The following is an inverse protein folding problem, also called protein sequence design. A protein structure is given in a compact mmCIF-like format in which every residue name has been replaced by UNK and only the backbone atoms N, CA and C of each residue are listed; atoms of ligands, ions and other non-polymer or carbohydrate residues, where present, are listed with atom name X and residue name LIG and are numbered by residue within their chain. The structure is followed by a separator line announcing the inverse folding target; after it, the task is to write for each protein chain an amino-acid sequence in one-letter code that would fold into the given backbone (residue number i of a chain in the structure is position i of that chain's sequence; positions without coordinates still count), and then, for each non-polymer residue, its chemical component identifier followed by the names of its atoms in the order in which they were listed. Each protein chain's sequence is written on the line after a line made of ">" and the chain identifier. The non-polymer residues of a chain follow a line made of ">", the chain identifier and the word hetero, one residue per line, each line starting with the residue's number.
data_IF_971036167732
#
_entry.id   IF_971036167732
#
_cell.length_a   1.000
_cell.length_b   1.000
_cell.length_c   1.000
_cell.angle_alpha   90.00
_cell.angle_beta   90.00
_cell.angle_gamma   90.00
#
_symmetry.space_group_name_H-M   'P 1'
#
loop_
_entity.id
_entity.type
_entity.pdbx_description
1 polymer ?
#
# COMPACT_ATOMS: atom_id res chain seq x y z
N UNK A 1 5.33 -7.68 -30.35
CA UNK A 1 4.50 -7.30 -29.71
C UNK A 1 5.68 -6.83 -28.80
N UNK A 2 5.64 -5.80 -28.03
CA UNK A 2 6.88 -4.72 -27.64
C UNK A 2 6.26 -5.15 -26.09
N UNK A 3 7.37 -5.93 -25.24
CA UNK A 3 7.11 -5.83 -24.04
C UNK A 3 6.59 -4.96 -22.99
N UNK A 4 5.37 -4.99 -22.79
CA UNK A 4 4.82 -3.96 -21.59
C UNK A 4 5.68 -4.07 -20.78
N UNK A 5 6.55 -2.88 -20.75
CA UNK A 5 7.50 -2.66 -19.56
C UNK A 5 6.55 -3.08 -18.10
N UNK A 6 6.82 -3.53 -17.27
CA UNK A 6 6.23 -4.04 -15.93
C UNK A 6 6.77 -2.75 -14.92
N UNK A 7 5.65 -1.63 -14.66
CA UNK A 7 6.06 -0.63 -13.72
C UNK A 7 6.94 -0.74 -12.79
N UNK A 8 7.59 -0.44 -12.44
CA UNK A 8 8.72 -0.28 -11.30
C UNK A 8 8.74 0.91 -10.99
N UNK A 9 7.75 1.32 -9.56
CA UNK A 9 8.04 2.50 -8.73
C UNK A 9 8.90 2.60 -8.54
N UNK A 10 9.79 4.51 -8.18
CA UNK A 10 11.12 4.76 -8.09
C UNK A 10 10.98 4.55 -6.10
N UNK A 11 12.57 3.67 -5.88
CA UNK A 11 12.24 3.55 -4.29
C UNK A 11 13.02 4.97 -3.86
N UNK A 12 12.04 4.94 -2.60
CA UNK A 12 12.38 6.19 -1.63
C UNK A 12 13.43 5.69 -0.92
N UNK A 13 14.67 6.18 -1.26
CA UNK A 13 15.75 5.67 -1.03
C UNK A 13 16.20 6.43 0.57
N UNK A 14 15.74 7.70 0.85
CA UNK A 14 15.68 8.30 2.27
C UNK A 14 14.87 7.42 3.56
N UNK A 15 13.66 7.35 2.56
CA UNK A 15 12.79 6.57 3.79
C UNK A 15 13.16 5.06 4.33
N UNK A 16 13.64 4.55 2.44
CA UNK A 16 14.68 3.30 3.28
C UNK A 16 15.65 3.30 3.99
N UNK A 17 16.66 4.37 4.22
CA UNK A 17 17.56 4.52 4.69
C UNK A 17 17.19 4.65 6.26
N UNK A 18 16.05 5.43 6.61
CA UNK A 18 15.10 5.69 7.95
C UNK A 18 14.66 4.19 8.36
N UNK A 19 13.94 3.70 7.83
CA UNK A 19 13.79 2.31 8.20
C UNK A 19 14.82 1.51 8.26
N UNK A 20 15.90 0.82 7.79
CA UNK A 20 17.08 0.12 8.01
C UNK A 20 17.45 0.79 9.34
N UNK A 21 17.59 1.14 9.92
CA UNK A 21 17.74 1.92 11.33
C UNK A 21 17.18 1.66 12.54
N UNK A 22 15.85 0.60 12.02
CA UNK A 22 15.06 0.05 13.39
C UNK A 22 15.62 -0.82 13.19
N UNK A 23 15.46 -2.07 14.66
CA UNK A 23 15.28 -3.11 14.79
C UNK A 23 13.79 -3.73 13.87
N UNK A 24 14.20 -5.43 13.06
CA UNK A 24 13.86 -6.24 12.44
C UNK A 24 12.82 -6.67 12.77
N UNK A 25 11.15 -6.31 13.10
CA UNK A 25 10.21 -7.56 13.20
C UNK A 25 10.13 -8.62 12.67
N UNK A 26 9.14 -9.69 13.37
CA UNK A 26 9.09 -10.83 12.79
C UNK A 26 7.18 -10.80 12.07
N UNK A 27 7.34 -9.24 12.05
CA UNK A 27 5.94 -8.97 11.48
C UNK A 27 5.88 -9.23 9.61
N UNK A 28 4.52 -9.91 9.51
CA UNK A 28 4.32 -9.68 8.03
C UNK A 28 2.84 -8.71 7.67
N UNK A 29 2.85 -7.89 6.97
CA UNK A 29 2.40 -7.50 6.55
C UNK A 29 1.32 -7.74 5.48
N UNK A 30 -0.42 -7.96 5.25
CA UNK A 30 -1.00 -8.15 4.20
C UNK A 30 -1.13 -6.58 3.56
N UNK A 31 -1.14 -6.45 2.51
CA UNK A 31 -1.12 -4.81 1.38
C UNK A 31 -1.94 -5.17 0.29
N UNK A 32 -2.72 -3.76 0.34
CA UNK A 32 -3.91 -3.90 -1.06
C UNK A 32 -3.62 -2.75 -1.18
N UNK A 33 -4.29 -2.25 -2.87
CA UNK A 33 -4.26 -1.20 -3.30
C UNK A 33 -5.75 -1.25 -3.86
N UNK A 34 -6.69 -0.46 -3.72
CA UNK A 34 -7.97 -0.39 -4.15
C UNK A 34 -8.87 1.30 -4.00
N UNK A 35 -9.45 1.05 -5.07
CA UNK A 35 -10.50 1.83 -5.17
C UNK A 35 -11.66 1.94 -3.89
N UNK A 36 -12.18 3.13 -3.46
CA UNK A 36 -13.59 3.14 -2.73
C UNK A 36 -14.50 3.76 -3.42
N UNK A 37 -15.61 3.71 -3.11
CA UNK A 37 -16.72 4.04 -3.26
C UNK A 37 -16.71 5.86 -3.11
N UNK A 38 -15.74 6.46 -1.85
CA UNK A 38 -15.58 7.77 -2.21
C UNK A 38 -15.38 8.84 -2.84
N UNK A 39 -15.78 10.07 -3.36
CA UNK A 39 -15.29 11.24 -4.13
C UNK A 39 -14.99 12.16 -3.50
N UNK A 40 -13.66 12.14 -3.54
CA UNK A 40 -12.48 13.49 -3.21
C UNK A 40 -12.46 14.58 -3.75
N UNK A 41 -12.78 15.48 -3.20
CA UNK A 41 -12.81 16.80 -3.75
C UNK A 41 -13.32 17.80 -3.26
N UNK A 42 -12.78 19.35 -3.30
CA UNK A 42 -13.57 20.62 -2.43
C UNK A 42 -14.31 20.55 -3.33
N UNK A 43 -15.36 21.69 -3.06
CA UNK A 43 -16.64 22.04 -3.48
C UNK A 43 -15.80 23.26 -4.77
N UNK A 44 -16.13 23.29 -6.13
CA UNK A 44 -15.48 23.79 -6.97
C UNK A 44 -14.56 23.35 -7.85
N UNK A 45 -13.67 22.50 -7.19
CA UNK A 45 -12.69 21.24 -7.74
C UNK A 45 -13.42 20.04 -9.13
N UNK A 46 -12.45 19.61 -9.68
CA UNK A 46 -12.90 18.03 -10.00
C UNK A 46 -13.08 17.02 -9.40
N UNK A 47 -14.32 16.78 -8.79
CA UNK A 47 -14.57 15.25 -8.16
C UNK A 47 -13.55 14.02 -8.95
N UNK A 48 -13.16 13.29 -7.76
CA UNK A 48 -12.16 12.31 -8.46
C UNK A 48 -12.73 11.46 -7.19
N UNK A 49 -12.61 10.02 -8.08
CA UNK A 49 -12.56 8.59 -7.43
C UNK A 49 -11.67 8.56 -6.34
N UNK A 50 -12.09 8.01 -5.25
CA UNK A 50 -11.19 7.68 -4.39
C UNK A 50 -10.44 6.39 -3.98
N UNK A 51 -9.28 6.30 -3.82
CA UNK A 51 -8.66 5.20 -3.70
C UNK A 51 -7.62 4.88 -2.38
N UNK A 52 -7.61 3.86 -1.64
CA UNK A 52 -6.65 3.27 -0.74
C UNK A 52 -5.53 2.78 -0.88
N UNK A 53 -4.77 2.51 -0.16
CA UNK A 53 -3.94 1.69 0.36
C UNK A 53 -4.01 1.56 1.50
N UNK A 54 -3.76 -0.16 2.32
CA UNK A 54 -4.06 -0.41 3.75
C UNK A 54 -3.03 -1.34 3.70
N UNK A 55 -2.59 -1.44 4.55
CA UNK A 55 -1.45 -2.52 5.34
C UNK A 55 -2.13 -2.80 6.96
N UNK A 56 -1.86 -4.61 7.12
CA UNK A 56 -2.68 -4.94 8.06
C UNK A 56 -1.71 -6.22 8.72
N UNK A 57 -1.73 -6.02 9.81
CA UNK A 57 -0.65 -6.84 10.51
C UNK A 57 -1.22 -8.20 10.36
N UNK A 58 -0.60 -9.53 9.98
CA UNK A 58 -0.91 -10.81 9.37
C UNK A 58 -1.65 -11.78 11.12
N UNK A 59 -0.80 -11.06 11.80
CA UNK A 59 -1.26 -12.62 13.27
C UNK A 59 -2.20 -11.59 13.89
N UNK A 60 -2.57 -10.63 14.10
CA UNK A 60 -3.44 -9.70 14.75
C UNK A 60 -4.57 -8.88 14.38
N UNK A 61 -4.35 -8.36 13.05
CA UNK A 61 -4.99 -7.70 12.19
C UNK A 61 -5.22 -6.79 12.58
N UNK A 62 -4.41 -5.97 12.83
CA UNK A 62 -4.00 -4.73 13.51
C UNK A 62 -3.40 -4.18 12.18
N UNK A 63 -4.37 -2.59 12.01
CA UNK A 63 -4.03 -2.17 10.63
C UNK A 63 -3.08 -0.93 11.22
N UNK A 64 -2.11 -0.86 10.27
CA UNK A 64 -0.53 -0.73 10.65
C UNK A 64 -0.74 0.87 9.68
N UNK A 65 -1.55 0.46 8.60
CA UNK A 65 -1.70 2.04 7.77
C UNK A 65 -2.64 2.19 6.90
N UNK A 66 -3.50 3.04 6.85
CA UNK A 66 -4.41 3.09 5.89
C UNK A 66 -4.52 5.16 5.46
N UNK A 67 -4.45 4.88 3.98
CA UNK A 67 -4.40 6.48 3.59
C UNK A 67 -5.19 6.17 1.94
N UNK A 68 -5.70 7.50 2.13
CA UNK A 68 -6.61 7.73 0.87
C UNK A 68 -6.18 8.68 -0.21
N UNK A 69 -5.86 7.80 -1.40
CA UNK A 69 -5.42 8.65 -2.50
C UNK A 69 -6.45 9.14 -3.40
N UNK A 70 -6.08 9.99 -4.33
CA UNK A 70 -6.64 10.62 -5.43
C UNK A 70 -5.89 10.14 -7.04
N UNK A 71 -6.64 10.25 -7.86
CA UNK A 71 -5.38 9.81 -9.25
C UNK A 71 -5.01 11.24 -9.28
N UNK A 72 -4.91 12.19 -8.90
CA UNK A 72 -4.21 13.15 -9.36
C UNK A 72 -2.53 13.17 -9.31
N UNK A 73 -1.42 13.93 -10.47
CA UNK A 73 -2.17 14.18 -11.93
C UNK A 73 -3.27 13.44 -12.74
N UNK A 74 -2.40 12.17 -12.38
CA UNK A 74 -3.11 10.82 -13.21
C UNK A 74 -2.87 9.37 -12.17
N UNK A 75 -3.53 8.40 -12.45
CA UNK A 75 -3.68 7.29 -11.84
C UNK A 75 -1.94 6.41 -11.50
N UNK A 76 -1.04 6.79 -12.83
CA UNK A 76 0.51 6.07 -12.67
C UNK A 76 1.21 6.83 -11.79
N UNK A 77 0.99 8.32 -11.71
CA UNK A 77 2.22 9.35 -10.86
C UNK A 77 1.14 9.02 -9.28
N UNK A 78 0.22 8.48 -8.95
CA UNK A 78 -0.53 8.12 -7.89
C UNK A 78 -0.34 6.67 -7.45
N UNK A 79 0.21 5.80 -8.35
CA UNK A 79 0.83 4.45 -8.35
C UNK A 79 1.84 4.70 -7.85
N UNK A 80 3.27 5.91 -8.12
CA UNK A 80 4.33 5.39 -8.38
C UNK A 80 4.56 6.60 -7.13
N UNK A 81 3.58 6.90 -6.20
CA UNK A 81 4.06 7.12 -4.72
C UNK A 81 3.71 5.89 -3.74
N UNK A 82 3.31 4.85 -4.41
CA UNK A 82 2.51 3.88 -2.84
C UNK A 82 3.68 3.49 -1.96
N UNK A 83 5.11 3.08 -2.69
CA UNK A 83 6.32 3.27 -2.02
C UNK A 83 6.29 3.78 -1.13
N UNK A 84 6.43 5.01 -0.96
CA UNK A 84 6.90 6.13 -0.35
C UNK A 84 5.62 6.40 0.80
N UNK A 85 4.54 6.52 0.28
CA UNK A 85 3.02 6.21 1.10
C UNK A 85 3.33 4.68 2.15
N UNK A 86 3.78 4.11 1.81
CA UNK A 86 4.35 2.54 2.65
C UNK A 86 4.85 2.93 3.67
N UNK A 87 6.24 3.42 2.70
CA UNK A 87 7.03 3.98 4.13
C UNK A 87 6.94 4.83 5.43
N UNK A 88 6.27 5.74 4.58
CA UNK A 88 5.62 6.80 6.12
C UNK A 88 4.53 5.81 7.15
N UNK A 89 4.17 4.80 6.54
CA UNK A 89 3.25 4.19 7.87
C UNK A 89 4.22 3.42 8.38
N UNK A 90 5.03 2.39 7.61
CA UNK A 90 6.01 2.33 8.49
C UNK A 90 6.73 2.51 9.60
N UNK A 91 7.26 3.59 9.31
CA UNK A 91 7.92 4.71 9.81
C UNK A 91 7.26 5.27 11.08
N UNK A 92 5.74 5.56 10.90
CA UNK A 92 4.69 6.07 12.21
C UNK A 92 4.99 4.87 13.28
N UNK A 93 4.57 3.94 12.36
CA UNK A 93 4.57 2.38 13.45
C UNK A 93 6.08 1.74 13.70
N UNK A 94 6.93 2.38 13.35
CA UNK A 94 8.19 2.36 14.05
C UNK A 94 8.43 0.49 13.65
N UNK A 95 7.75 -0.22 12.73
CA UNK A 95 7.97 -0.96 12.00
C UNK A 95 8.93 -1.29 10.64
N UNK A 96 9.82 -2.62 10.71
CA UNK A 96 10.84 -2.58 9.61
C UNK A 96 10.33 -4.27 9.72
N UNK A 97 9.18 -4.45 8.62
CA UNK A 97 8.54 -5.82 8.75
C UNK A 97 9.61 -7.17 7.70
N UNK A 98 9.51 -8.19 8.36
CA UNK A 98 10.14 -9.51 8.01
C UNK A 98 9.46 -9.70 6.42
N UNK A 99 8.36 -9.32 6.31
CA UNK A 99 7.55 -9.34 4.53
C UNK A 99 5.81 -8.79 4.54
N UNK A 100 5.86 -8.72 3.37
CA UNK A 100 4.63 -8.07 2.73
C UNK A 100 3.76 -9.09 1.77
N UNK A 101 2.85 -9.56 2.28
CA UNK A 101 2.14 -10.11 1.40
C UNK A 101 1.22 -9.03 0.48
N UNK A 102 1.37 -9.48 -0.92
CA UNK A 102 -0.06 -8.72 -1.61
C UNK A 102 -0.25 -9.65 -2.91
N UNK A 103 -1.53 -9.05 -2.73
CA UNK A 103 -2.74 -9.59 -4.16
C UNK A 103 -2.26 -9.67 -5.26
N UNK A 104 -2.34 -8.27 -5.76
CA UNK A 104 -1.97 -7.76 -7.19
C UNK A 104 -1.13 -7.55 -7.79
N UNK A 105 -0.59 -8.14 -9.04
CA UNK A 105 0.44 -8.36 -9.95
C UNK A 105 0.86 -6.94 -10.02
N UNK A 106 0.02 -5.94 -10.16
CA UNK A 106 0.40 -4.52 -10.20
C UNK A 106 1.23 -4.03 -8.62
N UNK A 107 0.55 -4.90 -7.48
CA UNK A 107 1.08 -3.74 -6.41
C UNK A 107 2.41 -4.47 -6.18
N UNK A 108 2.52 -6.16 -6.52
CA UNK A 108 3.33 -6.88 -6.35
C UNK A 108 5.23 -6.27 -7.03
N UNK A 109 4.39 -5.14 -8.10
CA UNK A 109 5.82 -5.29 -9.23
C UNK A 109 6.15 -3.28 -8.68
N UNK A 110 4.94 -3.01 -7.92
CA UNK A 110 5.44 -1.47 -7.76
C UNK A 110 6.21 -1.38 -6.63
N UNK A 111 6.40 -2.62 -5.58
CA UNK A 111 6.14 -3.13 -4.52
C UNK A 111 7.98 -3.64 -4.09
N UNK A 112 8.44 -4.71 -5.13
CA UNK A 112 8.81 -5.15 -5.35
C UNK A 112 10.52 -5.06 -5.14
N UNK A 113 11.10 -3.61 -5.68
CA UNK A 113 11.74 -2.92 -5.28
C UNK A 113 12.10 -2.26 -4.03
N UNK A 114 11.37 -1.71 -3.28
CA UNK A 114 11.42 -1.19 -2.07
C UNK A 114 11.56 -2.51 -1.20
N UNK A 115 10.52 -3.50 -1.40
CA UNK A 115 10.72 -4.67 -0.34
C UNK A 115 12.37 -5.23 -0.48
N UNK A 116 12.82 -5.07 -1.68
CA UNK A 116 14.05 -5.60 -1.99
C UNK A 116 15.14 -4.74 -1.40
N UNK A 117 14.66 -3.26 -1.56
CA UNK A 117 15.50 -2.35 -0.56
C UNK A 117 15.66 -2.77 0.42
N UNK A 118 14.91 -2.85 1.27
CA UNK A 118 14.29 -3.22 2.74
C UNK A 118 14.99 -4.54 3.03
N UNK A 119 15.47 -5.55 2.60
CA UNK A 119 15.77 -6.70 2.34
C UNK A 119 14.84 -7.49 3.24
N UNK A 120 13.37 -6.77 2.75
CA UNK A 120 11.84 -7.48 2.88
C UNK A 120 11.78 -8.60 1.97
N UNK A 121 10.86 -9.54 2.32
CA UNK A 121 10.31 -10.82 1.94
C UNK A 121 8.88 -10.01 0.90
N UNK A 122 8.62 -10.46 -0.19
CA UNK A 122 7.32 -10.32 -1.06
C UNK A 122 6.65 -11.45 -1.67
N UNK A 123 5.83 -11.68 -0.99
CA UNK A 123 4.72 -12.91 -1.63
C UNK A 123 3.41 -12.07 -2.15
N UNK A 124 3.46 -13.36 -2.87
CA UNK A 124 1.82 -13.06 -3.70
C UNK A 124 0.85 -14.16 -3.24
N UNK A 125 -0.15 -13.50 -2.88
CA UNK A 125 -1.54 -15.04 -2.54
C UNK A 125 -3.15 -14.02 -2.53
N UNK A 126 -3.39 -15.41 -3.42
CA UNK A 126 -4.55 -15.04 -3.81
C UNK A 126 -5.93 -14.40 -2.55
N UNK A 127 -5.57 -14.56 -1.37
CA UNK A 127 -6.24 -14.06 0.02
C UNK A 127 -5.11 -13.51 0.70
N UNK A 128 -6.34 -12.66 1.49
CA UNK A 128 -5.13 -11.22 2.48
C UNK A 128 -6.00 -11.97 3.78
N UNK A 129 -6.12 -12.39 4.57
CA UNK A 129 -7.26 -13.00 5.42
C UNK A 129 -7.26 -12.08 6.74
N UNK A 130 -6.71 -11.17 6.50
CA UNK A 130 -6.81 -9.75 7.60
C UNK A 130 -7.27 -8.48 7.06
N UNK A 131 -6.73 -8.48 5.98
CA UNK A 131 -7.01 -7.24 5.38
C UNK A 131 -8.37 -7.04 4.44
N UNK A 132 -8.87 -8.50 3.72
CA UNK A 132 -10.00 -8.45 3.47
C UNK A 132 -11.27 -8.24 4.14
N UNK A 133 -11.44 -8.86 5.47
CA UNK A 133 -12.76 -8.22 6.56
C UNK A 133 -12.45 -7.05 7.09
N UNK A 134 -11.28 -6.29 6.90
CA UNK A 134 -10.63 -5.09 6.96
C UNK A 134 -10.94 -3.81 5.95
N UNK A 135 -10.87 -4.56 4.88
CA UNK A 135 -11.65 -3.71 3.27
C UNK A 135 -12.61 -3.64 3.59
N UNK A 136 -13.53 -5.17 3.56
CA UNK A 136 -14.94 -4.84 3.88
C UNK A 136 -15.90 -3.70 4.57
N UNK A 137 -15.04 -4.07 6.15
CA UNK A 137 -15.82 -3.12 6.68
C UNK A 137 -15.63 -1.46 6.61
N UNK A 138 -14.53 -1.42 6.10
CA UNK A 138 -13.76 0.22 5.82
C UNK A 138 -15.16 0.28 4.09
N UNK A 139 -15.38 -0.31 3.27
CA UNK A 139 -16.24 0.00 2.24
C UNK A 139 -17.79 -0.31 2.75
N UNK A 140 -18.38 -0.99 3.80
CA UNK A 140 -19.59 -1.02 4.22
C UNK A 140 -19.58 0.09 5.20
N UNK A 141 -19.11 1.05 5.75
CA UNK A 141 -19.03 2.04 6.36
C UNK A 141 -18.79 3.60 6.03
N UNK A 142 -18.19 3.23 4.34
CA UNK A 142 -18.35 4.43 3.48
C UNK A 142 -19.58 4.51 2.32
N UNK A 143 -20.27 3.55 2.61
CA UNK A 143 -21.46 2.89 1.96
C UNK A 143 -23.04 3.49 2.61
N UNK A 144 -22.54 3.43 4.10
CA UNK A 144 -23.36 3.63 4.95
C UNK A 144 -24.23 2.57 5.25
N UNK A 145 -23.92 1.59 5.51
CA UNK A 145 -24.62 0.50 6.06
C UNK A 145 -23.97 -0.08 7.49
#
# INVERSE_FOLDING_TARGET
>A
MPAIEKPLAPVPELAVARLKKLERSSVILELDFFMTPAIIGEEDTRMMNGYALMAVEEHQGIVVGLEMLTAEPNVRAMRERLPEVLAQHLFRARLLPAGIVVRSDLLANLIAPFARALDCELHQSDALPNLDPAKESLMAHMIGE
#
